data_IF_523107807975
#
_entry.id   IF_523107807975
#
_cell.length_a   1.000
_cell.length_b   1.000
_cell.length_c   1.000
_cell.angle_alpha   90.00
_cell.angle_beta   90.00
_cell.angle_gamma   90.00
#
_symmetry.space_group_name_H-M   'P 1'
#
loop_
_entity.id
_entity.type
_entity.pdbx_description
1 polymer ?
#
# COMPACT_ATOMS: atom_id res chain seq x y z
N UNK A 1 26.85 -17.45 -14.87
CA UNK A 1 26.19 -18.46 -13.87
C UNK A 1 25.24 -17.04 -12.90
N UNK A 2 26.22 -16.21 -11.89
CA UNK A 2 25.39 -15.45 -11.28
C UNK A 2 24.67 -14.18 -12.41
N UNK A 3 25.04 -13.67 -13.47
CA UNK A 3 24.85 -12.85 -14.12
C UNK A 3 23.03 -13.66 -14.44
N UNK A 4 23.27 -14.96 -15.23
CA UNK A 4 21.94 -15.53 -15.61
C UNK A 4 21.17 -15.58 -15.00
N UNK A 5 21.09 -15.63 -13.19
CA UNK A 5 20.66 -15.66 -12.13
C UNK A 5 19.58 -14.36 -12.05
N UNK A 6 20.02 -13.50 -12.42
CA UNK A 6 19.66 -12.29 -12.18
C UNK A 6 18.75 -11.63 -13.32
N UNK A 7 18.43 -11.71 -14.48
CA UNK A 7 17.82 -12.11 -15.92
C UNK A 7 16.83 -13.15 -15.71
N UNK A 8 16.46 -13.75 -14.55
CA UNK A 8 15.30 -14.67 -14.29
C UNK A 8 14.26 -13.82 -13.91
N UNK A 9 13.33 -14.23 -14.56
CA UNK A 9 12.25 -13.43 -13.83
C UNK A 9 10.90 -14.46 -12.64
N UNK A 10 11.85 -15.30 -12.38
CA UNK A 10 11.31 -16.32 -11.57
C UNK A 10 11.93 -16.77 -10.74
N UNK A 11 11.37 -17.05 -9.31
CA UNK A 11 12.22 -17.62 -8.14
C UNK A 11 12.92 -18.92 -8.44
N UNK A 12 14.65 -19.06 -8.42
CA UNK A 12 14.90 -20.31 -7.89
C UNK A 12 15.57 -20.73 -6.88
N UNK A 13 15.95 -21.67 -6.58
CA UNK A 13 16.35 -22.48 -5.69
C UNK A 13 17.62 -23.04 -5.40
N UNK A 14 18.60 -22.47 -7.17
CA UNK A 14 19.51 -22.92 -6.65
C UNK A 14 20.99 -22.62 -5.73
N UNK A 15 20.71 -21.97 -4.75
CA UNK A 15 21.27 -21.50 -3.43
C UNK A 15 20.22 -21.63 -2.35
N UNK A 16 20.90 -22.22 -1.10
CA UNK A 16 19.98 -22.70 0.51
C UNK A 16 19.86 -21.29 0.88
N UNK A 17 18.36 -20.89 1.20
CA UNK A 17 18.41 -19.36 1.88
C UNK A 17 19.45 -19.45 3.21
N UNK A 18 19.94 -18.42 3.75
CA UNK A 18 20.92 -18.44 4.70
C UNK A 18 19.84 -18.10 6.28
N UNK A 19 20.40 -18.67 6.95
CA UNK A 19 19.34 -18.78 8.53
C UNK A 19 19.08 -17.34 8.81
N UNK A 20 18.03 -16.61 9.55
CA UNK A 20 18.05 -15.31 9.59
C UNK A 20 19.05 -14.98 11.14
N UNK A 21 19.20 -15.94 11.88
CA UNK A 21 19.91 -15.40 13.19
C UNK A 21 21.40 -14.55 12.56
N UNK A 22 21.75 -13.61 12.83
CA UNK A 22 23.02 -12.46 12.77
C UNK A 22 22.60 -11.36 11.49
N UNK A 23 20.98 -11.83 10.95
CA UNK A 23 20.60 -10.97 10.08
C UNK A 23 20.15 -9.81 10.89
N UNK A 24 20.34 -8.43 11.17
CA UNK A 24 19.70 -6.72 11.40
C UNK A 24 19.36 -5.96 10.37
N UNK A 25 18.32 -5.13 10.47
CA UNK A 25 17.97 -3.89 9.98
C UNK A 25 19.18 -2.89 10.72
N UNK A 26 19.95 -3.12 9.55
CA UNK A 26 21.38 -1.26 10.22
C UNK A 26 20.50 -0.20 10.21
N UNK A 27 19.68 -0.39 8.94
CA UNK A 27 19.07 1.77 8.48
C UNK A 27 18.24 1.64 8.04
N UNK A 28 17.08 2.29 7.97
CA UNK A 28 16.08 3.00 6.85
C UNK A 28 16.82 4.26 6.53
N UNK A 29 17.08 4.27 4.68
CA UNK A 29 17.24 6.03 4.75
C UNK A 29 16.11 6.33 4.55
N UNK A 30 15.49 7.82 4.91
CA UNK A 30 14.43 8.57 4.50
C UNK A 30 15.35 10.11 3.63
N UNK A 31 14.51 10.44 2.69
CA UNK A 31 14.85 11.90 2.62
C UNK A 31 14.93 12.41 3.50
N UNK A 32 15.71 13.81 3.40
CA UNK A 32 15.97 15.42 4.52
C UNK A 32 14.53 15.27 5.09
N UNK A 33 14.03 15.55 6.03
CA UNK A 33 12.57 16.05 6.65
C UNK A 33 12.01 16.82 6.15
N UNK A 34 12.19 18.25 5.44
CA UNK A 34 11.94 19.09 4.64
C UNK A 34 11.37 18.39 3.53
N UNK A 35 12.38 17.73 2.63
CA UNK A 35 11.44 16.94 1.47
C UNK A 35 9.94 15.73 1.92
N UNK A 36 10.27 15.43 3.39
CA UNK A 36 9.16 14.19 3.39
C UNK A 36 8.13 14.92 4.29
N UNK A 37 8.27 15.96 4.87
CA UNK A 37 7.30 16.96 5.20
C UNK A 37 6.23 17.59 3.80
N UNK A 38 6.99 18.12 2.83
CA UNK A 38 6.41 18.45 1.37
C UNK A 38 5.81 17.11 0.92
N UNK A 39 6.32 16.02 0.89
CA UNK A 39 5.08 14.78 0.39
C UNK A 39 4.48 14.46 1.59
N UNK A 40 4.58 14.95 3.10
CA UNK A 40 3.25 14.32 3.97
C UNK A 40 2.36 15.60 3.33
N UNK A 41 2.03 17.08 3.14
CA UNK A 41 1.47 17.87 3.19
C UNK A 41 0.10 17.41 1.46
N UNK A 42 1.35 17.57 0.82
CA UNK A 42 0.69 16.62 -0.32
C UNK A 42 -0.09 15.66 0.08
N UNK A 43 -0.11 14.59 0.62
CA UNK A 43 -0.25 13.55 0.47
C UNK A 43 -1.41 13.20 1.86
N UNK A 44 -1.32 14.16 2.54
CA UNK A 44 -2.23 13.78 4.03
C UNK A 44 -2.94 15.28 4.12
N UNK A 45 -3.04 15.98 2.99
CA UNK A 45 -4.02 16.70 2.85
C UNK A 45 -5.81 16.92 3.06
N UNK A 46 -6.39 16.90 4.35
CA UNK A 46 -7.87 16.45 4.56
C UNK A 46 -8.83 17.59 4.12
N UNK A 47 -9.52 17.59 4.06
CA UNK A 47 -11.03 18.41 3.66
C UNK A 47 -11.26 19.14 4.68
N UNK A 48 -11.54 20.15 4.85
CA UNK A 48 -12.06 20.91 5.93
C UNK A 48 -13.84 20.62 5.87
N UNK A 49 -14.13 20.72 7.42
CA UNK A 49 -15.71 20.11 7.37
C UNK A 49 -16.89 21.22 6.46
N UNK A 50 -16.65 22.13 6.12
CA UNK A 50 -17.40 22.49 4.92
C UNK A 50 -17.18 22.19 3.64
N UNK A 51 -16.09 21.58 3.16
CA UNK A 51 -15.59 21.26 2.08
C UNK A 51 -16.10 19.57 1.72
N UNK A 52 -17.10 19.05 3.03
CA UNK A 52 -17.37 17.70 2.98
C UNK A 52 -19.04 18.05 3.26
N UNK A 53 -19.73 17.30 2.73
CA UNK A 53 -21.30 16.93 2.97
C UNK A 53 -21.14 15.32 3.75
N UNK A 54 -21.25 15.34 4.51
CA UNK A 54 -21.24 14.27 5.35
C UNK A 54 -22.21 13.26 5.43
N UNK A 55 -23.44 13.85 4.79
CA UNK A 55 -24.78 13.38 4.80
C UNK A 55 -25.35 12.56 3.03
N UNK A 56 -24.49 13.32 2.13
CA UNK A 56 -24.51 13.02 0.85
C UNK A 56 -23.11 12.16 0.38
N UNK A 57 -22.19 12.18 1.00
CA UNK A 57 -20.56 11.61 0.80
C UNK A 57 -21.34 9.88 1.55
N UNK A 58 -21.83 9.95 2.84
CA UNK A 58 -22.16 8.62 3.37
C UNK A 58 -23.25 8.08 2.90
N UNK A 59 -24.47 8.59 2.14
CA UNK A 59 -25.44 8.17 1.17
C UNK A 59 -24.68 7.47 -0.57
N UNK A 60 -23.54 7.90 -0.58
CA UNK A 60 -23.02 7.68 -1.93
C UNK A 60 -21.76 6.41 -1.40
N UNK A 61 -21.70 6.44 -0.36
CA UNK A 61 -20.57 5.09 -0.03
C UNK A 61 -21.46 3.80 0.35
N UNK A 62 -23.23 4.39 0.99
CA UNK A 62 -23.79 3.11 1.57
C UNK A 62 -24.70 2.35 0.45
N UNK A 63 -24.66 3.81 -0.84
CA UNK A 63 -25.56 2.80 -2.20
C UNK A 63 -24.15 2.15 -3.10
N UNK A 64 -22.74 2.36 -2.61
CA UNK A 64 -21.71 1.74 -3.64
C UNK A 64 -21.53 0.48 -2.82
N UNK A 65 -21.73 0.52 -1.56
CA UNK A 65 -21.20 -0.64 -0.56
C UNK A 65 -22.74 -1.62 -0.79
N UNK A 66 -23.90 -1.27 -0.89
CA UNK A 66 -25.40 -1.77 -1.04
C UNK A 66 -25.17 -2.70 -2.60
N UNK A 67 -24.69 -1.63 -3.74
CA UNK A 67 -24.45 -2.46 -4.92
C UNK A 67 -23.23 -3.07 -5.02
N UNK A 68 -22.19 -3.80 -4.42
CA UNK A 68 -21.21 -4.49 -3.62
C UNK A 68 -22.02 -5.86 -3.09
N UNK A 69 -22.64 -5.90 -1.86
CA UNK A 69 -23.39 -6.77 -2.03
C UNK A 69 -24.27 -7.54 -2.75
N UNK A 70 -24.86 -6.79 -3.96
CA UNK A 70 -25.91 -7.39 -4.43
C UNK A 70 -24.95 -8.08 -5.66
N UNK A 71 -24.03 -7.79 -6.02
CA UNK A 71 -22.69 -8.71 -7.14
C UNK A 71 -22.52 -9.86 -6.38
N UNK A 72 -22.30 -10.14 -4.85
CA UNK A 72 -21.52 -10.72 -4.46
C UNK A 72 -22.37 -12.46 -4.84
N UNK A 73 -22.08 -13.28 -5.05
CA UNK A 73 -22.50 -14.50 -5.13
C UNK A 73 -22.90 -15.47 -4.12
N UNK A 74 -23.85 -16.11 -4.06
CA UNK A 74 -24.92 -16.58 -3.24
C UNK A 74 -25.04 -16.17 -1.23
N UNK A 75 -25.58 -14.68 -1.86
CA UNK A 75 -26.01 -14.60 -0.92
C UNK A 75 -27.52 -13.81 -1.15
N UNK A 76 -28.16 -14.32 -2.49
CA UNK A 76 -29.28 -14.16 -2.67
C UNK A 76 -30.27 -15.09 -2.84
#
# INVERSE_FOLDING_TARGET
RLRELLELRERTSEFTVMPARGLVLERVGYPPDAELAARNEVTRNRRAAHEVDPVTEGADDAARDLARLADTPGIA
#
